data_IF_692329279978
#
_entry.id   IF_692329279978
#
_cell.length_a   1.000
_cell.length_b   1.000
_cell.length_c   1.000
_cell.angle_alpha   90.00
_cell.angle_beta   90.00
_cell.angle_gamma   90.00
#
_symmetry.space_group_name_H-M   'P 1'
#
loop_
_entity.id
_entity.type
_entity.pdbx_description
1 polymer ?
#
# COMPACT_ATOMS: atom_id res chain seq x y z
N UNK A 1 3.98 0.62 -32.07
CA UNK A 1 4.47 1.42 -30.92
C UNK A 1 3.74 0.30 -29.61
N UNK A 2 2.63 -0.15 -29.35
CA UNK A 2 3.28 -1.28 -28.26
C UNK A 2 3.86 -2.51 -28.21
N UNK A 3 4.48 -2.93 -29.30
CA UNK A 3 5.80 -3.64 -29.45
C UNK A 3 6.97 -3.27 -28.23
N UNK A 4 7.16 -1.51 -28.68
CA UNK A 4 8.41 -0.83 -27.98
C UNK A 4 8.00 -0.89 -26.71
N UNK A 5 6.75 -0.35 -25.92
CA UNK A 5 6.68 0.09 -24.20
C UNK A 5 6.80 -1.38 -23.96
N UNK A 6 6.20 -2.71 -24.81
CA UNK A 6 6.26 -4.40 -24.32
C UNK A 6 7.87 -4.41 -24.12
N UNK A 7 8.93 -4.22 -24.79
CA UNK A 7 10.45 -4.32 -24.72
C UNK A 7 11.11 -3.43 -23.88
N UNK A 8 10.62 -1.93 -23.48
CA UNK A 8 11.36 -1.69 -22.74
C UNK A 8 10.48 -1.56 -21.05
N UNK A 9 9.62 -2.17 -20.90
CA UNK A 9 9.15 -2.80 -19.31
C UNK A 9 10.31 -3.79 -19.54
N UNK A 10 9.95 -4.85 -20.07
CA UNK A 10 10.89 -6.24 -19.54
C UNK A 10 12.58 -5.93 -19.43
N UNK A 11 13.07 -5.28 -20.01
CA UNK A 11 14.45 -4.24 -20.33
C UNK A 11 14.54 -3.73 -18.53
N UNK A 12 13.61 -2.98 -18.02
CA UNK A 12 13.39 -2.26 -16.84
C UNK A 12 13.15 -3.35 -15.50
N UNK A 13 12.64 -4.19 -15.97
CA UNK A 13 12.60 -5.63 -15.15
C UNK A 13 13.85 -6.18 -14.87
N UNK A 14 14.58 -6.34 -16.16
CA UNK A 14 15.61 -7.02 -15.88
C UNK A 14 16.62 -6.44 -15.17
N UNK A 15 16.86 -4.95 -15.37
CA UNK A 15 17.59 -4.27 -14.90
C UNK A 15 17.73 -3.88 -13.46
N UNK A 16 16.15 -3.66 -13.01
CA UNK A 16 15.99 -3.81 -11.10
C UNK A 16 16.21 -4.74 -10.53
N UNK A 17 16.14 -6.36 -11.72
CA UNK A 17 15.86 -7.65 -10.62
C UNK A 17 17.55 -7.76 -10.92
N UNK A 18 18.54 -7.45 -11.74
CA UNK A 18 19.97 -7.36 -11.52
C UNK A 18 20.84 -6.40 -10.75
N UNK A 19 19.80 -5.44 -10.27
CA UNK A 19 20.82 -4.50 -9.20
C UNK A 19 20.25 -5.17 -7.36
N UNK A 20 19.18 -5.99 -7.64
CA UNK A 20 18.46 -6.24 -6.32
C UNK A 20 18.80 -8.00 -6.39
N UNK A 21 19.65 -8.25 -5.63
CA UNK A 21 19.95 -10.27 -5.59
C UNK A 21 19.47 -10.58 -5.06
N UNK A 22 18.33 -10.18 -3.97
CA UNK A 22 17.32 -11.14 -3.27
C UNK A 22 16.41 -10.25 -2.73
N UNK A 23 15.40 -10.64 -4.49
CA UNK A 23 14.04 -10.01 -3.98
C UNK A 23 13.48 -10.31 -2.48
N UNK A 24 13.04 -9.13 -1.75
CA UNK A 24 12.23 -9.44 -0.04
C UNK A 24 11.17 -10.25 -0.61
N UNK A 25 10.65 -11.11 0.34
CA UNK A 25 9.86 -12.27 0.42
C UNK A 25 8.33 -11.66 0.57
N UNK A 26 8.29 -10.38 1.49
CA UNK A 26 7.57 -9.76 1.78
C UNK A 26 6.77 -8.82 0.51
N UNK A 27 7.62 -8.07 -0.15
CA UNK A 27 7.75 -7.53 -1.52
C UNK A 27 7.05 -8.65 -3.08
N UNK A 28 7.66 -9.74 -3.27
CA UNK A 28 7.17 -10.67 -3.71
C UNK A 28 5.78 -10.68 -3.54
N UNK A 29 5.27 -10.59 -2.02
CA UNK A 29 4.01 -11.36 -2.14
C UNK A 29 2.98 -10.01 -1.85
N UNK A 30 2.98 -8.91 -2.01
CA UNK A 30 2.38 -7.97 -2.44
C UNK A 30 2.14 -7.91 -3.61
N UNK A 31 3.22 -7.98 -4.68
CA UNK A 31 3.35 -8.10 -6.14
C UNK A 31 2.16 -8.96 -6.46
N UNK A 32 2.39 -10.50 -5.66
CA UNK A 32 2.14 -11.71 -6.26
C UNK A 32 0.33 -11.11 -5.96
N UNK A 33 -0.40 -10.46 -4.91
CA UNK A 33 -1.49 -10.37 -3.77
C UNK A 33 -2.27 -9.15 -4.94
N UNK A 34 -1.14 -8.02 -5.73
CA UNK A 34 -1.86 -7.02 -6.34
C UNK A 34 -1.86 -7.81 -7.88
N UNK A 35 -1.33 -8.40 -8.23
CA UNK A 35 -1.14 -9.01 -10.20
C UNK A 35 -2.89 -9.58 -9.94
N UNK A 36 -2.97 -10.66 -8.88
CA UNK A 36 -4.01 -11.33 -8.74
C UNK A 36 -5.29 -10.78 -8.89
N UNK A 37 -5.40 -9.49 -8.17
CA UNK A 37 -6.64 -8.74 -7.91
C UNK A 37 -6.73 -8.04 -9.29
N UNK A 38 -5.72 -7.53 -10.19
CA UNK A 38 -5.86 -7.08 -11.09
C UNK A 38 -6.36 -7.80 -12.68
N UNK A 39 -5.87 -9.07 -12.19
CA UNK A 39 -5.78 -10.10 -13.17
C UNK A 39 -7.69 -10.20 -13.03
N UNK A 40 -7.78 -10.61 -11.79
CA UNK A 40 -9.26 -10.75 -11.43
C UNK A 40 -10.72 -10.09 -12.42
N UNK A 41 -10.08 -8.74 -11.91
CA UNK A 41 -10.75 -6.97 -12.38
C UNK A 41 -10.89 -7.31 -13.87
N UNK A 42 -9.60 -7.68 -14.60
CA UNK A 42 -9.71 -7.54 -15.82
C UNK A 42 -10.54 -8.41 -16.62
N UNK A 43 -10.31 -10.03 -15.77
CA UNK A 43 -11.69 -11.03 -16.29
C UNK A 43 -12.93 -10.97 -15.61
N UNK A 44 -13.49 -10.29 -15.00
CA UNK A 44 -14.75 -9.84 -14.83
C UNK A 44 -15.41 -8.58 -15.99
N UNK A 45 -14.66 -7.40 -15.94
CA UNK A 45 -15.10 -5.95 -16.45
C UNK A 45 -13.87 -5.78 -17.44
N UNK A 46 -13.48 -5.87 -18.52
CA UNK A 46 -12.45 -5.40 -19.26
C UNK A 46 -12.91 -3.71 -19.42
N UNK A 47 -14.24 -3.29 -19.86
CA UNK A 47 -14.40 -2.25 -19.82
C UNK A 47 -14.39 -0.86 -18.49
N UNK A 48 -15.05 -1.96 -17.41
CA UNK A 48 -14.66 -0.93 -16.18
C UNK A 48 -13.15 -0.98 -15.38
N UNK A 49 -12.85 -2.02 -15.67
CA UNK A 49 -11.01 -2.27 -15.05
C UNK A 49 -10.52 -0.72 -16.18
N UNK A 50 -10.49 -0.22 -17.09
CA UNK A 50 -10.18 0.65 -17.89
C UNK A 50 -10.30 1.96 -17.39
N UNK A 51 -12.10 1.78 -17.19
CA UNK A 51 -12.39 3.35 -16.28
C UNK A 51 -12.39 3.52 -15.05
N UNK A 52 -12.02 2.27 -14.31
CA UNK A 52 -11.67 2.96 -13.22
C UNK A 52 -10.32 2.86 -12.80
N UNK A 53 -9.68 3.04 -13.69
CA UNK A 53 -8.11 3.24 -13.70
C UNK A 53 -7.35 1.67 -12.29
N UNK A 54 -7.51 0.85 -13.00
CA UNK A 54 -7.24 -0.01 -11.92
C UNK A 54 -5.53 -0.46 -12.60
N UNK A 55 -5.03 -0.23 -11.57
CA UNK A 55 -3.81 -0.10 -12.18
C UNK A 55 -2.70 -0.88 -11.01
N UNK A 56 -1.97 -1.87 -11.24
CA UNK A 56 -1.24 -2.27 -9.78
C UNK A 56 0.52 -1.15 -10.32
N UNK A 57 0.92 -0.85 -9.02
CA UNK A 57 1.58 0.10 -8.58
C UNK A 57 2.90 -1.13 -8.25
N UNK A 58 4.04 -1.19 -9.66
CA UNK A 58 5.05 -2.18 -9.02
C UNK A 58 5.54 -1.60 -7.48
N UNK A 59 6.15 -3.06 -7.01
CA UNK A 59 6.59 -2.80 -5.76
C UNK A 59 7.67 -1.87 -5.98
N UNK A 60 8.74 -2.08 -6.39
CA UNK A 60 9.82 -1.17 -6.50
C UNK A 60 9.80 0.24 -6.45
N UNK A 61 8.57 0.86 -6.93
CA UNK A 61 8.24 2.28 -7.16
C UNK A 61 7.68 2.52 -5.95
N UNK A 62 6.76 1.92 -5.60
CA UNK A 62 5.99 1.69 -3.73
C UNK A 62 7.54 1.89 -3.11
N UNK A 63 8.04 0.90 -2.93
CA UNK A 63 9.55 1.12 -2.01
C UNK A 63 10.82 2.08 -1.92
N UNK A 64 10.63 2.69 -3.01
CA UNK A 64 11.03 3.98 -3.27
C UNK A 64 10.18 5.37 -3.03
N UNK A 65 9.14 4.99 -3.34
CA UNK A 65 8.41 6.27 -2.63
C UNK A 65 8.41 5.96 -1.16
N UNK A 66 8.41 5.26 -0.37
CA UNK A 66 8.16 4.74 1.18
C UNK A 66 9.19 5.24 1.92
N UNK A 67 10.55 5.22 0.95
CA UNK A 67 11.77 5.46 1.46
C UNK A 67 11.77 6.93 1.14
N UNK A 68 11.56 7.24 0.01
CA UNK A 68 11.69 9.12 -0.19
C UNK A 68 10.57 9.73 0.89
N UNK A 69 9.63 9.06 1.59
CA UNK A 69 8.54 9.85 2.61
C UNK A 69 9.73 9.59 3.89
N UNK A 70 10.02 8.68 3.92
CA UNK A 70 11.44 8.49 5.43
C UNK A 70 12.35 9.50 5.35
N UNK A 71 12.77 9.74 4.01
CA UNK A 71 13.67 10.87 3.88
C UNK A 71 13.53 12.07 3.99
N UNK A 72 12.02 12.59 3.61
CA UNK A 72 11.04 13.95 3.58
C UNK A 72 11.24 14.28 5.04
N UNK A 73 10.97 13.15 5.58
CA UNK A 73 10.26 13.36 7.56
C UNK A 73 11.71 13.72 7.91
N UNK A 74 12.71 13.24 7.53
CA UNK A 74 14.00 12.83 8.48
C UNK A 74 14.52 14.56 8.35
N UNK A 75 14.46 14.19 6.70
CA UNK A 75 14.87 16.41 6.62
C UNK A 75 14.04 17.40 7.25
N UNK A 76 12.50 17.48 8.26
CA UNK A 76 11.90 17.86 8.61
C UNK A 76 12.48 17.38 10.33
N UNK A 77 13.14 17.24 10.55
CA UNK A 77 13.65 16.37 11.81
C UNK A 77 12.21 15.26 12.62
N UNK A 78 11.48 14.63 11.51
CA UNK A 78 10.35 13.81 12.12
C UNK A 78 10.52 12.30 11.78
N UNK A 79 10.04 11.70 12.09
CA UNK A 79 10.24 10.18 11.50
C UNK A 79 8.52 9.35 11.81
N UNK A 80 8.27 8.50 11.12
CA UNK A 80 6.92 7.33 11.47
C UNK A 80 6.57 7.25 12.66
N UNK A 81 7.38 7.30 13.60
CA UNK A 81 7.16 7.54 14.93
C UNK A 81 6.41 8.43 15.31
N UNK A 82 6.68 9.36 14.50
CA UNK A 82 6.07 10.91 15.57
C UNK A 82 4.56 11.03 15.33
N UNK A 83 3.98 11.41 16.90
CA UNK A 83 2.55 11.00 16.72
C UNK A 83 1.81 12.68 15.69
N UNK A 84 2.62 13.18 15.33
CA UNK A 84 2.27 13.87 14.54
C UNK A 84 2.25 13.72 13.15
N UNK A 85 2.43 12.48 12.65
CA UNK A 85 2.39 12.21 11.42
C UNK A 85 1.29 11.33 11.28
N UNK A 86 0.74 11.71 10.32
CA UNK A 86 -0.57 11.31 10.09
C UNK A 86 -0.17 10.67 8.23
N UNK A 87 -0.48 9.06 8.14
CA UNK A 87 -0.58 9.19 6.53
C UNK A 87 -1.88 8.57 6.24
N UNK A 88 -2.03 8.65 4.88
CA UNK A 88 -3.73 8.58 3.86
C UNK A 88 -3.34 7.91 2.92
N UNK A 89 -3.33 7.42 2.75
CA UNK A 89 -3.58 6.47 0.68
C UNK A 89 -5.01 6.64 0.62
N UNK A 90 -5.13 7.68 -0.64
CA UNK A 90 -6.67 7.92 -1.16
C UNK A 90 -7.02 7.07 -1.94
N UNK A 91 -6.37 6.08 -2.54
CA UNK A 91 -6.64 5.17 -3.34
C UNK A 91 -5.54 3.87 -3.47
N UNK A 92 -6.24 3.22 -1.95
CA UNK A 92 -5.09 2.12 -1.58
C UNK A 92 -5.25 0.58 -2.22
N UNK A 93 -6.23 0.19 -2.69
CA UNK A 93 -6.42 -0.84 -4.10
C UNK A 93 -6.60 -2.09 -2.83
N UNK A 94 -5.58 -2.57 -3.09
CA UNK A 94 -4.85 -4.23 -2.34
C UNK A 94 -4.22 -3.59 -1.11
N UNK A 95 -3.82 -2.18 -0.98
CA UNK A 95 -3.44 -2.08 0.63
C UNK A 95 -1.71 -2.33 0.47
N UNK A 96 -1.19 -1.97 -1.12
CA UNK A 96 0.49 -2.86 -0.87
C UNK A 96 1.50 -1.53 -0.47
N UNK A 97 0.49 -0.12 -1.01
CA UNK A 97 1.55 1.02 0.17
C UNK A 97 1.20 1.42 1.64
N UNK A 98 0.30 1.18 1.73
CA UNK A 98 -0.11 0.33 3.50
C UNK A 98 0.99 -0.46 3.91
N UNK A 99 1.06 -1.53 3.52
CA UNK A 99 1.77 -3.19 3.44
C UNK A 99 3.38 -2.69 3.95
N UNK A 100 3.77 -1.96 2.44
CA UNK A 100 4.97 -1.42 2.40
C UNK A 100 5.68 -0.72 3.66
N UNK A 101 4.98 0.52 4.15
CA UNK A 101 5.26 1.37 5.21
C UNK A 101 5.36 0.66 6.55
N UNK A 102 4.17 -0.39 6.63
CA UNK A 102 4.66 -0.89 7.58
C UNK A 102 5.97 -1.96 7.63
N UNK A 103 6.05 -2.51 6.81
CA UNK A 103 7.06 -3.62 6.45
C UNK A 103 8.87 -3.03 6.44
N UNK A 104 8.79 -1.61 5.55
CA UNK A 104 9.93 -0.61 5.38
C UNK A 104 9.77 0.01 6.84
N UNK A 105 8.89 0.03 7.66
CA UNK A 105 9.28 1.53 8.55
C UNK A 105 10.35 1.24 9.51
N UNK A 106 10.93 0.11 9.93
CA UNK A 106 11.83 -0.07 11.05
C UNK A 106 11.24 0.64 12.21
N UNK A 107 10.16 0.04 12.82
CA UNK A 107 9.75 0.59 13.93
C UNK A 107 9.63 -0.64 14.63
N UNK A 108 9.62 -0.12 16.20
CA UNK A 108 9.33 -1.03 17.19
C UNK A 108 8.16 -1.62 17.07
N UNK A 109 7.68 -2.79 17.60
CA UNK A 109 6.00 -3.46 17.61
C UNK A 109 4.92 -2.06 17.96
N UNK A 110 5.31 -1.76 19.45
CA UNK A 110 4.86 -0.93 19.63
C UNK A 110 4.84 0.61 19.29
N UNK A 111 5.38 1.29 18.61
CA UNK A 111 5.59 2.13 17.50
C UNK A 111 4.17 2.01 16.36
N UNK A 112 4.60 0.62 15.79
CA UNK A 112 4.22 0.21 15.20
C UNK A 112 2.25 -0.03 14.71
N UNK A 113 2.05 -0.42 16.58
CA UNK A 113 0.75 -0.37 16.83
C UNK A 113 -0.36 0.87 16.91
N UNK A 114 0.92 1.86 17.34
CA UNK A 114 0.70 3.44 17.33
C UNK A 114 0.48 3.82 15.91
N UNK A 115 1.14 3.98 14.94
CA UNK A 115 1.12 4.10 13.91
C UNK A 115 -0.46 3.29 12.94
N UNK A 116 -0.38 2.26 13.41
CA UNK A 116 -1.45 1.51 12.60
C UNK A 116 -2.63 2.07 12.76
N UNK A 117 -3.36 1.97 14.52
CA UNK A 117 -4.21 2.19 14.85
C UNK A 117 -4.60 3.57 14.74
N UNK A 118 -3.90 4.46 15.24
CA UNK A 118 -4.17 6.48 15.01
C UNK A 118 -4.04 7.25 13.86
N UNK A 119 -2.76 6.29 13.09
CA UNK A 119 -1.99 7.22 11.89
C UNK A 119 -2.07 6.44 10.73
N UNK A 120 -2.01 5.90 10.44
CA UNK A 120 -2.63 4.78 9.14
C UNK A 120 -3.60 4.70 8.42
N UNK A 121 -4.20 5.04 7.59
CA UNK A 121 -5.64 5.38 7.00
C UNK A 121 -5.48 4.61 5.69
N UNK A 122 -6.39 4.02 5.06
CA UNK A 122 -6.27 3.86 3.25
C UNK A 122 -8.05 3.89 3.21
N UNK A 123 -7.99 4.29 1.73
CA UNK A 123 -9.82 4.60 0.92
C UNK A 123 -9.80 4.11 0.23
N UNK A 124 -10.75 3.51 -0.41
CA UNK A 124 -10.37 2.18 -1.29
C UNK A 124 -12.13 2.61 -1.85
N UNK A 125 -12.37 2.22 -3.33
CA UNK A 125 -14.06 2.32 -3.67
C UNK A 125 -14.58 0.97 -4.02
N UNK A 126 -13.70 0.08 -4.45
CA UNK A 126 -13.99 -1.38 -4.30
C UNK A 126 -14.17 -2.12 -3.77
N UNK A 127 -15.25 -2.63 -3.56
CA UNK A 127 -15.49 -3.36 -1.95
C UNK A 127 -14.45 -4.93 -1.52
N UNK A 128 -14.16 -4.91 -3.06
CA UNK A 128 -13.53 -6.36 -3.25
C UNK A 128 -11.92 -5.70 -2.64
N UNK A 129 -11.46 -4.54 -3.27
CA UNK A 129 -10.08 -4.46 -3.35
C UNK A 129 -9.88 -4.63 -1.36
N UNK A 130 -11.31 -3.51 -1.44
CA UNK A 130 -11.55 -3.20 0.56
C UNK A 130 -11.11 -3.92 1.36
N UNK A 131 -11.74 -5.59 0.70
CA UNK A 131 -11.63 -7.08 1.65
C UNK A 131 -10.20 -7.42 1.84
N UNK A 132 -9.88 -8.05 0.71
CA UNK A 132 -8.19 -7.77 0.18
C UNK A 132 -7.15 -6.85 0.65
N UNK A 133 -7.47 -5.61 0.51
CA UNK A 133 -6.81 -4.98 1.42
C UNK A 133 -6.86 -5.26 3.17
N UNK A 134 -8.19 -5.16 3.52
CA UNK A 134 -7.96 -5.65 4.89
C UNK A 134 -7.65 -6.37 5.27
N UNK A 135 -7.85 -7.97 4.64
CA UNK A 135 -6.98 -9.14 5.27
C UNK A 135 -6.17 -9.02 4.90
N UNK A 136 -5.15 -8.13 3.84
CA UNK A 136 -3.33 -8.25 3.89
C UNK A 136 -3.33 -7.43 4.99
N UNK A 137 -3.76 -6.15 5.26
CA UNK A 137 -2.61 -5.18 6.15
C UNK A 137 -3.11 -5.40 7.40
N UNK A 138 -4.40 -6.29 7.57
CA UNK A 138 -4.20 -7.06 9.30
C UNK A 138 -3.02 -8.72 8.82
N UNK A 139 -2.38 -8.89 8.13
CA UNK A 139 -1.53 -10.29 8.23
C UNK A 139 -0.15 -9.29 8.35
N UNK A 140 -0.22 -8.69 7.52
CA UNK A 140 1.29 -7.72 7.88
C UNK A 140 1.35 -7.04 9.25
N UNK A 141 0.61 -6.33 9.60
CA UNK A 141 0.44 -6.19 11.15
C UNK A 141 0.52 -7.48 11.75
N UNK A 142 -0.08 -8.12 11.79
CA UNK A 142 0.30 -9.53 12.41
C UNK A 142 1.80 -10.07 12.55
N UNK A 143 2.37 -10.28 11.34
CA UNK A 143 3.85 -10.64 10.85
C UNK A 143 4.94 -9.34 11.75
N UNK A 144 4.79 -7.99 11.80
CA UNK A 144 5.04 -7.27 11.85
C UNK A 144 5.08 -6.96 13.48
N UNK A 145 3.85 -6.99 14.15
CA UNK A 145 4.20 -7.07 15.63
C UNK A 145 3.99 -8.16 16.60
N UNK A 146 3.71 -9.42 15.99
CA UNK A 146 3.33 -10.52 16.37
C UNK A 146 1.94 -10.68 17.27
N UNK A 147 1.58 -9.33 17.26
CA UNK A 147 -0.65 -9.15 17.68
C UNK A 147 -1.22 -9.07 16.69
N UNK A 148 -2.28 -9.33 16.99
CA UNK A 148 -3.48 -9.11 15.79
C UNK A 148 -3.95 -7.40 16.20
N UNK A 149 -4.33 -7.11 15.25
CA UNK A 149 -5.23 -5.64 15.17
C UNK A 149 -6.24 -5.88 15.65
N UNK A 150 -6.63 -4.53 16.31
CA UNK A 150 -8.07 -4.38 17.18
C UNK A 150 -9.05 -3.87 16.10
N UNK A 151 -8.51 -3.03 14.99
CA UNK A 151 -9.52 -2.81 14.13
C UNK A 151 -8.96 -2.53 12.61
N UNK A 152 -9.53 -2.97 11.67
CA UNK A 152 -9.22 -2.16 10.27
C UNK A 152 -9.07 -0.66 10.26
N UNK A 153 -8.15 -0.45 9.02
CA UNK A 153 -7.51 0.69 8.98
C UNK A 153 -8.15 1.26 7.70
N UNK A 154 -9.04 0.02 6.88
CA UNK A 154 -9.44 0.39 5.35
C UNK A 154 -11.06 0.91 5.63
N UNK A 155 -11.30 1.77 4.98
CA UNK A 155 -12.20 2.80 3.89
C UNK A 155 -12.62 2.69 3.11
N UNK A 156 -13.88 1.34 3.18
CA UNK A 156 -14.37 1.48 1.64
C UNK A 156 -15.35 2.68 1.74
N UNK A 157 -15.48 3.13 0.50
CA UNK A 157 -15.78 4.17 0.04
C UNK A 157 -15.20 5.34 -1.30
N UNK A 158 -15.67 6.16 -1.41
CA UNK A 158 -15.66 7.40 -2.21
C UNK A 158 -14.52 8.37 -2.13
N UNK A 159 -13.16 8.37 -2.37
CA UNK A 159 -12.11 9.56 -1.87
C UNK A 159 -13.80 11.02 -2.03
N UNK A 160 -13.72 11.26 -3.20
CA UNK A 160 -13.94 12.22 -3.67
C UNK A 160 -15.13 13.00 -3.34
N UNK A 161 -16.32 11.83 -2.67
CA UNK A 161 -17.82 11.94 -1.60
C UNK A 161 -17.63 11.85 -0.15
N UNK A 162 -16.36 11.94 0.69
CA UNK A 162 -15.87 11.50 1.48
C UNK A 162 -16.28 13.01 2.51
N UNK A 163 -17.01 13.42 3.52
CA UNK A 163 -17.37 14.46 4.04
C UNK A 163 -16.21 15.23 4.60
N UNK A 164 -16.20 16.50 3.91
CA UNK A 164 -14.92 17.54 5.34
C UNK A 164 -15.75 17.46 6.85
N UNK A 165 -15.16 16.28 7.76
CA UNK A 165 -15.74 16.30 8.84
C UNK A 165 -15.55 15.22 9.32
N UNK A 166 -14.65 13.80 9.24
CA UNK A 166 -14.85 12.68 9.10
C UNK A 166 -13.78 13.06 10.79
N UNK A 167 -14.22 13.73 11.57
CA UNK A 167 -13.89 13.98 13.43
C UNK A 167 -12.81 12.35 13.46
N UNK A 168 -11.47 12.84 14.06
CA UNK A 168 -10.76 11.76 14.86
C UNK A 168 -11.78 11.33 15.47
N UNK A 169 -11.74 9.54 15.22
CA UNK A 169 -12.49 8.85 16.17
C UNK A 169 -11.40 8.80 17.16
N UNK A 170 -13.15 9.09 17.86
CA UNK A 170 -12.44 9.50 19.57
C UNK A 170 -12.16 8.04 20.51
N UNK A 171 -10.97 8.61 21.29
CA UNK A 171 -10.43 7.49 21.93
C UNK A 171 -11.09 7.07 23.52
#
# INVERSE_FOLDING_TARGET
MLRLLRFSINQWDQEVFELNPSPDPKAIWQTVLATAYQEYTAAKNSDRSHRDGVVVTPVEIVDFQVRALKDSLAAQGATLADPRVEILDPFGGTGIYCARIMQLSGLTPDELDDLYHYRLRMIEIDPIACQIADANLKTVFEEETGRPPRRSIVICTNTFTIPTGMEKPHV
#
